data_IF_637548883948
#
_entry.id   IF_637548883948
#
_cell.length_a   1.000
_cell.length_b   1.000
_cell.length_c   1.000
_cell.angle_alpha   90.00
_cell.angle_beta   90.00
_cell.angle_gamma   90.00
#
_symmetry.space_group_name_H-M   'P 1'
#
loop_
_entity.id
_entity.type
_entity.pdbx_description
1 polymer ?
#
# COMPACT_ATOMS: atom_id res chain seq x y z
N UNK A 1 24.19 19.33 13.88
CA UNK A 1 22.63 18.75 13.44
C UNK A 1 22.63 17.70 12.59
N UNK A 2 21.46 16.66 12.73
CA UNK A 2 22.01 15.74 11.68
C UNK A 2 20.77 15.64 10.67
N UNK A 3 21.67 15.49 9.80
CA UNK A 3 21.19 15.79 8.00
C UNK A 3 20.53 14.72 7.72
N UNK A 4 18.85 14.71 7.59
CA UNK A 4 17.84 13.76 6.68
C UNK A 4 17.55 14.18 5.26
N UNK A 5 17.95 13.15 4.02
CA UNK A 5 17.56 13.75 2.80
C UNK A 5 15.97 13.05 2.72
N UNK A 6 15.30 13.92 2.37
CA UNK A 6 13.63 13.35 2.27
C UNK A 6 13.29 12.98 0.94
N UNK A 7 13.11 12.06 0.23
CA UNK A 7 13.14 11.54 -1.17
C UNK A 7 11.56 11.37 -1.30
N UNK A 8 10.60 12.78 -1.48
CA UNK A 8 9.29 12.57 -0.91
C UNK A 8 8.33 12.83 -1.69
N UNK A 9 6.84 12.93 -1.87
CA UNK A 9 5.86 13.43 -3.10
C UNK A 9 5.02 14.59 -1.58
N UNK A 10 5.07 13.87 -0.70
CA UNK A 10 4.47 14.36 0.66
C UNK A 10 5.35 15.63 1.80
N UNK A 11 6.16 16.11 1.43
CA UNK A 11 7.30 16.76 2.74
C UNK A 11 6.18 17.34 3.91
N UNK A 12 5.24 17.75 3.92
CA UNK A 12 3.93 17.90 5.10
C UNK A 12 4.29 16.77 6.68
N UNK A 13 4.42 15.38 6.16
CA UNK A 13 4.34 14.40 6.79
C UNK A 13 5.80 14.40 7.02
N UNK A 14 6.45 14.67 5.63
CA UNK A 14 8.01 14.13 6.35
C UNK A 14 8.54 15.56 7.46
N UNK A 15 8.25 16.47 7.66
CA UNK A 15 8.42 17.42 8.19
C UNK A 15 8.77 17.43 10.01
N UNK A 16 7.24 16.72 9.97
CA UNK A 16 6.41 16.61 11.12
C UNK A 16 7.23 15.50 12.15
N UNK A 17 7.87 14.63 11.32
CA UNK A 17 8.44 12.92 12.30
C UNK A 17 10.02 13.55 11.73
N UNK A 18 10.46 14.57 11.15
CA UNK A 18 11.87 14.49 10.80
C UNK A 18 12.26 16.14 11.77
N UNK A 19 11.44 16.62 12.51
CA UNK A 19 11.42 18.16 13.45
C UNK A 19 12.51 18.19 13.91
N UNK A 20 13.55 17.20 14.12
CA UNK A 20 14.82 16.74 15.39
C UNK A 20 15.84 16.99 14.49
N UNK A 21 15.90 17.19 12.96
CA UNK A 21 17.20 17.10 12.24
C UNK A 21 16.90 18.00 10.96
N UNK A 22 17.96 18.18 10.83
CA UNK A 22 18.52 19.22 9.29
C UNK A 22 17.32 18.52 8.27
N UNK A 23 16.47 18.79 7.64
CA UNK A 23 15.66 18.62 6.75
C UNK A 23 16.14 18.79 5.40
N UNK A 24 16.56 17.87 4.64
CA UNK A 24 17.05 18.67 2.92
C UNK A 24 15.95 17.33 2.17
N UNK A 25 15.60 18.54 1.37
CA UNK A 25 14.09 17.95 1.03
C UNK A 25 14.14 18.03 -0.79
N UNK A 26 13.84 16.80 -1.28
CA UNK A 26 14.03 16.98 -2.78
C UNK A 26 12.48 15.52 -3.19
N UNK A 27 12.20 16.73 -4.02
CA UNK A 27 10.93 16.63 -4.20
C UNK A 27 10.62 15.48 -5.56
N UNK A 28 10.06 14.23 -5.30
CA UNK A 28 10.33 13.05 -6.50
C UNK A 28 8.69 12.91 -6.87
N UNK A 29 8.59 12.86 -8.24
CA UNK A 29 6.95 12.20 -8.71
C UNK A 29 6.82 11.10 -8.85
N UNK A 30 5.31 10.88 -8.97
CA UNK A 30 5.10 9.48 -8.87
C UNK A 30 4.81 9.33 -10.12
N UNK A 31 5.68 8.04 -11.11
CA UNK A 31 5.33 7.80 -12.70
C UNK A 31 4.73 6.97 -13.08
N UNK A 32 4.33 6.47 -14.46
CA UNK A 32 3.84 6.03 -15.09
C UNK A 32 5.49 5.00 -15.40
N UNK A 33 5.17 3.63 -15.41
CA UNK A 33 5.75 2.82 -15.21
C UNK A 33 6.85 2.71 -16.68
N UNK A 34 6.09 3.44 -17.44
CA UNK A 34 6.90 3.71 -18.96
C UNK A 34 8.02 4.18 -18.68
N UNK A 35 7.88 5.38 -17.72
CA UNK A 35 9.11 6.30 -17.36
C UNK A 35 10.11 5.44 -16.07
N UNK A 36 10.09 4.76 -15.67
CA UNK A 36 10.76 3.86 -14.60
C UNK A 36 12.36 3.76 -15.16
N UNK A 37 12.99 3.65 -16.49
CA UNK A 37 13.86 3.17 -17.23
C UNK A 37 14.99 4.40 -16.67
N UNK A 38 16.60 3.43 -16.42
CA UNK A 38 17.29 3.56 -15.13
C UNK A 38 18.19 5.22 -16.05
N UNK A 39 18.25 5.68 -17.48
CA UNK A 39 18.17 6.80 -17.76
C UNK A 39 17.46 7.90 -17.63
N UNK A 40 16.43 7.35 -17.16
CA UNK A 40 15.48 8.28 -16.54
C UNK A 40 16.32 9.12 -15.23
N UNK A 41 16.18 7.90 -14.56
CA UNK A 41 16.58 8.16 -12.79
C UNK A 41 17.88 8.76 -12.72
N UNK A 42 18.99 8.48 -13.38
CA UNK A 42 20.09 8.73 -13.74
C UNK A 42 20.07 10.69 -13.83
N UNK A 43 18.68 11.21 -14.96
CA UNK A 43 19.07 12.55 -14.73
C UNK A 43 18.79 13.35 -13.71
N UNK A 44 17.51 12.29 -13.43
CA UNK A 44 16.91 12.69 -11.65
C UNK A 44 18.17 12.96 -10.79
N UNK A 45 19.02 12.40 -10.46
CA UNK A 45 19.93 11.87 -10.09
C UNK A 45 21.31 12.66 -10.10
N UNK A 46 21.35 13.47 -10.83
CA UNK A 46 22.09 14.45 -11.60
C UNK A 46 21.43 15.93 -10.95
N UNK A 47 20.10 15.90 -10.83
CA UNK A 47 19.78 17.08 -10.48
C UNK A 47 19.88 17.30 -8.81
N UNK A 48 19.84 15.56 -8.33
CA UNK A 48 20.01 15.56 -6.74
C UNK A 48 20.99 16.17 -6.34
N UNK A 49 22.65 15.38 -7.41
CA UNK A 49 23.32 15.90 -6.84
C UNK A 49 23.83 17.40 -6.66
N UNK A 50 23.05 17.77 -7.77
CA UNK A 50 23.65 19.90 -7.96
C UNK A 50 22.90 19.98 -6.79
N UNK A 51 21.58 19.78 -6.50
CA UNK A 51 21.03 20.40 -5.53
C UNK A 51 21.34 20.46 -3.66
N UNK A 52 22.17 19.13 -3.81
CA UNK A 52 22.30 18.81 -2.52
C UNK A 52 23.83 17.85 -2.37
N UNK A 53 24.69 18.39 -1.42
CA UNK A 53 25.98 17.70 -0.87
C UNK A 53 25.64 16.27 -0.23
N UNK A 54 25.64 15.11 -0.76
CA UNK A 54 25.19 14.00 -0.79
C UNK A 54 26.17 13.58 0.40
N UNK A 55 27.31 14.31 0.07
CA UNK A 55 28.61 13.69 1.11
C UNK A 55 28.05 14.25 2.85
N UNK A 56 27.01 15.09 2.91
CA UNK A 56 26.79 15.49 4.79
C UNK A 56 25.25 14.95 4.99
N UNK A 57 24.71 14.06 4.40
CA UNK A 57 23.68 13.19 4.24
C UNK A 57 23.87 12.19 5.69
N UNK A 58 23.48 12.05 6.62
CA UNK A 58 23.08 11.36 7.78
C UNK A 58 22.14 10.00 7.67
N UNK A 59 21.28 10.30 6.70
CA UNK A 59 19.84 9.38 6.58
C UNK A 59 19.09 9.86 6.01
N UNK A 60 18.53 9.02 4.93
CA UNK A 60 18.09 9.12 3.79
C UNK A 60 16.30 8.61 4.50
N UNK A 61 15.21 9.03 3.89
CA UNK A 61 13.74 9.00 3.69
C UNK A 61 13.52 8.65 2.42
N UNK A 62 13.12 7.51 2.27
CA UNK A 62 13.05 7.27 1.06
C UNK A 62 11.26 6.58 0.50
N UNK A 63 10.27 7.57 0.12
CA UNK A 63 9.06 7.26 -0.38
C UNK A 63 8.94 6.93 -1.26
N UNK A 64 8.12 6.11 -1.53
CA UNK A 64 7.26 5.46 -3.66
C UNK A 64 8.69 5.04 -4.10
N UNK A 65 8.30 3.60 -4.53
CA UNK A 65 9.08 2.80 -5.50
C UNK A 65 10.12 3.56 -5.81
N UNK A 66 9.97 5.32 -6.57
CA UNK A 66 10.72 5.86 -7.13
C UNK A 66 12.24 6.36 -6.68
N UNK A 67 12.15 6.23 -5.15
CA UNK A 67 13.18 6.58 -4.39
C UNK A 67 14.36 5.49 -4.22
N UNK A 68 13.85 4.30 -4.76
CA UNK A 68 14.76 2.94 -4.70
C UNK A 68 16.06 3.20 -5.34
N UNK A 69 15.80 4.15 -7.00
CA UNK A 69 16.96 4.05 -8.13
C UNK A 69 17.50 4.80 -7.55
N UNK A 70 17.27 6.03 -6.61
CA UNK A 70 18.07 7.34 -6.34
C UNK A 70 18.53 6.89 -4.76
N UNK A 71 18.54 6.12 -4.36
CA UNK A 71 19.00 5.40 -3.15
C UNK A 71 20.44 4.74 -3.52
N UNK A 72 19.98 3.75 -4.50
CA UNK A 72 20.95 2.78 -4.88
C UNK A 72 22.06 3.43 -5.77
N UNK A 73 21.69 4.60 -7.12
CA UNK A 73 22.67 5.83 -7.32
C UNK A 73 23.75 6.71 -6.43
N UNK A 74 22.89 7.21 -5.36
CA UNK A 74 23.66 7.63 -4.15
C UNK A 74 24.73 6.31 -3.59
N UNK A 75 24.42 4.94 -3.28
CA UNK A 75 25.34 4.28 -3.07
C UNK A 75 26.06 4.01 -3.58
N UNK A 76 26.06 3.94 -5.17
CA UNK A 76 26.89 3.57 -6.02
C UNK A 76 28.22 5.06 -5.89
N UNK A 77 27.65 6.04 -5.94
CA UNK A 77 28.88 7.40 -6.12
C UNK A 77 29.66 7.35 -4.36
N UNK A 78 29.41 5.99 -3.56
CA UNK A 78 30.03 5.97 -2.32
C UNK A 78 29.26 6.84 -0.95
N UNK A 79 28.30 7.04 -1.18
CA UNK A 79 27.57 8.20 -0.42
C UNK A 79 26.35 7.04 0.21
N UNK A 80 26.89 5.95 1.59
CA UNK A 80 26.05 5.00 2.25
C UNK A 80 25.92 5.16 3.05
N UNK A 81 24.29 5.92 3.31
CA UNK A 81 24.18 6.00 4.86
C UNK A 81 22.77 5.45 4.88
N UNK A 82 22.05 5.39 6.48
CA UNK A 82 21.03 4.29 7.19
C UNK A 82 19.74 5.51 5.96
N UNK A 83 19.08 4.27 6.05
CA UNK A 83 17.49 4.52 5.05
C UNK A 83 16.34 4.22 5.62
N UNK A 84 15.40 4.68 5.71
CA UNK A 84 13.70 4.66 6.10
C UNK A 84 13.25 4.52 4.97
N UNK A 85 12.99 3.69 4.48
CA UNK A 85 12.51 3.01 3.20
C UNK A 85 10.71 2.81 3.02
N UNK A 86 9.76 3.44 2.85
CA UNK A 86 8.23 3.52 2.78
C UNK A 86 7.73 3.38 1.05
N UNK A 87 7.56 2.40 0.54
CA UNK A 87 7.53 1.66 -0.53
C UNK A 87 5.91 2.13 -1.22
N UNK A 88 5.43 2.46 0.39
CA UNK A 88 3.68 2.33 -0.16
C UNK A 88 2.84 0.76 -1.62
N UNK A 89 3.98 -0.02 -1.16
CA UNK A 89 3.45 -1.13 -2.00
C UNK A 89 4.25 -2.38 -1.95
N UNK A 90 3.62 -3.47 -2.27
CA UNK A 90 4.44 -4.80 -1.94
C UNK A 90 5.73 -4.89 -2.77
N UNK A 91 6.73 -5.77 -2.88
CA UNK A 91 7.81 -5.68 -3.54
C UNK A 91 7.93 -6.57 -5.27
N UNK A 92 6.47 -6.16 -5.58
CA UNK A 92 5.59 -6.67 -7.20
C UNK A 92 4.96 -5.42 -7.31
N UNK A 93 4.92 -5.42 -8.92
CA UNK A 93 5.59 -5.72 -10.17
C UNK A 93 7.16 -5.79 -10.48
N UNK A 94 7.59 -6.55 -11.37
CA UNK A 94 9.32 -7.00 -11.47
C UNK A 94 9.70 -5.44 -11.32
N UNK A 95 9.00 -4.60 -11.90
CA UNK A 95 9.94 -3.28 -12.27
C UNK A 95 10.68 -2.56 -10.44
N UNK A 96 9.16 -3.18 -9.46
CA UNK A 96 9.63 -3.17 -8.17
C UNK A 96 10.58 -3.73 -7.79
N UNK A 97 10.34 -5.12 -8.16
CA UNK A 97 11.52 -6.32 -7.73
C UNK A 97 13.10 -5.94 -8.03
N UNK A 98 12.58 -5.76 -9.77
CA UNK A 98 14.33 -5.23 -9.63
C UNK A 98 15.10 -3.91 -8.87
N UNK A 99 14.11 -2.96 -8.80
CA UNK A 99 14.85 -1.47 -7.79
C UNK A 99 14.98 -2.05 -6.19
N UNK A 100 14.34 -3.13 -5.84
CA UNK A 100 14.50 -3.40 -4.61
C UNK A 100 15.27 -4.45 -4.43
N UNK A 101 16.06 -5.15 -5.25
CA UNK A 101 17.36 -5.90 -5.78
C UNK A 101 18.42 -4.53 -5.09
N UNK A 102 18.69 -4.01 -6.63
CA UNK A 102 19.55 -2.93 -6.09
C UNK A 102 19.92 -2.28 -4.67
N UNK A 103 18.94 -1.78 -4.48
CA UNK A 103 19.43 -1.38 -2.76
C UNK A 103 19.47 -2.75 -1.87
N UNK A 104 18.99 -3.72 -1.93
CA UNK A 104 19.25 -5.28 -1.50
C UNK A 104 20.71 -5.60 -1.15
N UNK A 105 21.59 -5.17 -2.83
CA UNK A 105 22.86 -5.40 -2.55
C UNK A 105 23.91 -4.58 -2.41
N UNK A 106 23.01 -3.15 -2.14
CA UNK A 106 23.91 -2.28 -1.40
C UNK A 106 23.49 -2.18 -0.21
N UNK A 107 22.89 -2.36 0.58
CA UNK A 107 22.03 -2.37 1.90
C UNK A 107 22.94 -1.81 2.96
N UNK A 108 22.57 -0.65 3.33
CA UNK A 108 23.18 -0.39 5.10
C UNK A 108 22.62 -1.22 6.14
N UNK A 109 23.47 -1.81 6.67
CA UNK A 109 23.12 -2.06 8.08
C UNK A 109 22.07 -1.09 9.14
N UNK A 110 21.62 -0.21 8.59
CA UNK A 110 20.95 0.70 8.97
C UNK A 110 19.75 0.91 8.38
N UNK A 111 19.13 0.15 6.77
CA UNK A 111 18.23 0.30 6.67
C UNK A 111 16.65 -0.11 6.91
N UNK A 112 15.93 -0.04 6.87
CA UNK A 112 14.78 -0.24 7.43
C UNK A 112 13.69 -0.28 6.47
N UNK A 113 12.96 -1.15 6.20
CA UNK A 113 11.58 -0.60 5.44
C UNK A 113 10.33 -0.66 6.27
N UNK A 114 9.43 0.16 5.90
CA UNK A 114 8.30 0.09 6.33
C UNK A 114 7.02 -0.13 5.93
N UNK A 115 6.24 -0.79 6.67
CA UNK A 115 5.08 -1.96 5.60
C UNK A 115 3.73 -1.66 6.34
N UNK A 116 2.82 -1.37 5.57
CA UNK A 116 1.59 -1.39 6.16
C UNK A 116 0.89 -2.98 6.78
N UNK A 117 1.60 -3.80 6.80
CA UNK A 117 0.98 -5.23 7.29
C UNK A 117 2.60 -5.99 7.63
N UNK A 118 1.68 -6.97 8.51
CA UNK A 118 3.02 -7.51 8.95
C UNK A 118 3.55 -9.02 7.93
N UNK A 119 2.00 -8.91 6.73
CA UNK A 119 2.51 -9.97 5.79
C UNK A 119 3.55 -9.05 4.54
N UNK A 120 2.94 -7.77 4.63
CA UNK A 120 4.05 -6.90 3.28
C UNK A 120 5.33 -6.59 4.26
N UNK A 121 5.91 -6.46 5.36
CA UNK A 121 6.98 -6.90 6.07
C UNK A 121 7.56 -8.26 5.80
N UNK A 122 6.95 -9.47 5.84
CA UNK A 122 7.87 -10.54 6.22
C UNK A 122 7.98 -10.83 4.57
N UNK A 123 7.44 -10.66 3.60
CA UNK A 123 7.21 -10.24 2.34
C UNK A 123 8.64 -9.29 1.52
N UNK A 124 8.85 -8.21 1.94
CA UNK A 124 9.68 -7.01 2.01
C UNK A 124 11.16 -8.14 2.63
N UNK A 125 10.90 -8.25 3.94
CA UNK A 125 12.38 -9.23 4.44
C UNK A 125 13.15 -10.18 3.77
N UNK A 126 11.46 -11.20 2.86
CA UNK A 126 12.21 -12.33 2.53
C UNK A 126 13.25 -11.81 1.32
N UNK A 127 12.35 -10.85 0.27
CA UNK A 127 12.86 -10.39 -0.69
C UNK A 127 14.21 -9.88 -0.72
N UNK A 128 14.12 -8.54 0.16
CA UNK A 128 15.44 -7.79 0.22
C UNK A 128 16.40 -8.27 0.61
N UNK A 129 16.12 -9.22 2.29
CA UNK A 129 17.36 -9.45 2.85
C UNK A 129 17.08 -8.21 4.24
N UNK A 130 16.41 -6.96 3.64
CA UNK A 130 16.56 -5.64 4.60
C UNK A 130 15.02 -5.57 5.65
N UNK A 131 15.53 -5.74 6.91
CA UNK A 131 14.46 -5.33 8.27
C UNK A 131 13.75 -5.05 7.64
N UNK A 132 11.80 -4.97 7.64
CA UNK A 132 11.02 -4.76 7.90
C UNK A 132 9.72 -4.40 8.91
N UNK A 133 9.32 -3.92 9.36
CA UNK A 133 8.43 -3.11 10.44
C UNK A 133 7.17 -3.10 9.88
N UNK A 134 5.80 -3.93 10.22
CA UNK A 134 4.78 -3.17 10.06
C UNK A 134 4.42 -2.25 10.98
N UNK A 135 4.23 -0.53 10.81
CA UNK A 135 3.97 0.33 11.63
C UNK A 135 2.72 0.95 11.56
N UNK A 136 1.87 -0.06 10.38
CA UNK A 136 0.37 0.69 10.79
C UNK A 136 0.27 1.97 9.84
N UNK A 137 1.46 2.45 8.74
CA UNK A 137 1.60 3.77 8.33
C UNK A 137 0.65 4.54 7.65
N UNK A 138 0.66 5.88 8.30
CA UNK A 138 -0.25 7.04 7.77
C UNK A 138 -1.46 7.84 8.58
N UNK A 139 -1.66 6.74 9.35
CA UNK A 139 -2.28 7.01 10.91
C UNK A 139 -3.94 7.71 10.09
N UNK A 140 -4.91 7.44 11.16
CA UNK A 140 -6.01 8.28 10.73
C UNK A 140 -6.22 9.77 11.33
N UNK A 141 -6.22 10.94 10.85
CA UNK A 141 -6.39 12.29 11.28
C UNK A 141 -7.83 12.48 12.03
N UNK A 142 -7.70 13.14 13.19
CA UNK A 142 -8.43 13.52 14.17
C UNK A 142 -10.18 13.99 13.25
N UNK A 143 -10.21 14.72 12.40
CA UNK A 143 -11.13 15.28 11.58
C UNK A 143 -12.14 13.83 11.45
N UNK A 144 -11.62 12.31 10.88
CA UNK A 144 -12.55 11.57 10.95
C UNK A 144 -13.16 11.15 12.17
N UNK A 145 -14.23 11.67 12.72
CA UNK A 145 -14.97 11.29 13.97
C UNK A 145 -17.13 11.45 13.79
N UNK A 146 -17.32 11.00 14.68
CA UNK A 146 -18.74 11.01 13.94
C UNK A 146 -19.22 11.94 14.37
N UNK A 147 -20.40 12.54 13.64
CA UNK A 147 -20.86 13.64 13.46
C UNK A 147 -22.50 13.28 12.95
N UNK A 148 -23.23 13.97 12.69
CA UNK A 148 -24.90 14.15 12.65
C UNK A 148 -24.76 13.65 11.11
N UNK A 149 -25.70 12.22 11.42
CA UNK A 149 -25.92 11.42 10.26
C UNK A 149 -27.62 12.62 9.34
N UNK A 150 -28.38 12.92 9.97
CA UNK A 150 -29.03 13.32 9.48
C UNK A 150 -28.93 14.87 8.75
N UNK A 151 -27.84 15.85 9.42
CA UNK A 151 -27.44 16.94 8.53
C UNK A 151 -26.17 16.14 7.16
N UNK A 152 -25.49 15.25 7.60
CA UNK A 152 -24.77 14.49 6.51
C UNK A 152 -25.62 14.00 5.33
N UNK A 153 -26.91 13.36 6.00
CA UNK A 153 -27.90 13.00 4.35
C UNK A 153 -28.46 14.05 3.55
N UNK A 154 -28.70 15.11 4.59
CA UNK A 154 -29.50 16.13 4.21
C UNK A 154 -28.48 17.07 3.16
N UNK A 155 -27.17 17.26 3.17
CA UNK A 155 -25.76 17.32 2.71
C UNK A 155 -25.65 17.20 0.70
N UNK A 156 -25.94 15.51 0.95
CA UNK A 156 -26.11 15.09 -0.34
C UNK A 156 -26.92 14.92 -1.25
N UNK A 157 -28.53 15.02 -0.50
CA UNK A 157 -29.57 14.65 -0.81
C UNK A 157 -29.84 13.27 -0.90
N UNK A 158 -29.28 12.17 0.27
CA UNK A 158 -29.34 11.15 0.64
C UNK A 158 -31.00 10.40 1.57
N UNK A 159 -31.40 9.50 0.73
CA UNK A 159 -32.47 9.76 1.52
C UNK A 159 -32.66 9.11 3.30
N UNK A 160 -32.99 9.66 4.16
CA UNK A 160 -33.38 9.27 5.40
C UNK A 160 -33.43 8.38 6.14
N UNK A 161 -34.38 7.28 5.23
CA UNK A 161 -34.88 5.98 6.13
C UNK A 161 -33.97 4.81 5.49
N UNK A 162 -33.52 4.88 3.95
CA UNK A 162 -32.84 3.71 3.52
C UNK A 162 -31.24 3.47 4.19
N UNK A 163 -31.18 2.04 4.03
CA UNK A 163 -29.60 1.67 4.24
C UNK A 163 -28.88 2.18 3.36
N UNK A 164 -27.95 2.48 4.00
CA UNK A 164 -26.92 3.54 2.63
C UNK A 164 -25.26 2.57 3.04
N UNK A 165 -24.83 1.70 1.67
CA UNK A 165 -24.03 1.47 1.82
C UNK A 165 -23.02 2.68 1.10
N UNK A 166 -21.27 2.24 1.99
CA UNK A 166 -20.95 3.44 1.03
C UNK A 166 -19.21 2.54 1.13
N UNK A 167 -18.86 2.58 -0.07
CA UNK A 167 -17.34 2.57 -1.00
C UNK A 167 -16.90 3.75 -1.46
N UNK A 168 -15.53 4.27 -0.54
CA UNK A 168 -14.45 4.77 -1.46
C UNK A 168 -13.05 4.65 -1.29
N UNK A 169 -12.55 5.20 -2.87
CA UNK A 169 -11.65 5.26 -3.41
C UNK A 169 -11.11 5.08 -5.19
N UNK A 170 -10.56 4.15 -5.27
CA UNK A 170 -10.49 4.60 -7.40
C UNK A 170 -11.68 3.57 -7.56
N UNK A 171 -12.01 3.80 -8.89
CA UNK A 171 -12.99 2.73 -9.60
C UNK A 171 -11.92 2.29 -10.37
N UNK A 172 -11.13 1.52 -9.92
CA UNK A 172 -10.23 0.21 -10.97
C UNK A 172 -10.43 -0.98 -10.63
N UNK A 173 -10.07 -1.95 -11.55
CA UNK A 173 -9.99 -3.74 -11.22
C UNK A 173 -9.54 -3.77 -9.95
N UNK A 174 -8.21 -3.41 -9.51
CA UNK A 174 -7.75 -3.95 -7.86
C UNK A 174 -8.33 -3.56 -7.00
N UNK A 175 -9.69 -2.52 -7.31
CA UNK A 175 -10.22 -2.37 -6.24
C UNK A 175 -11.58 -3.51 -5.89
N UNK A 176 -11.37 -4.00 -7.04
CA UNK A 176 -12.42 -5.09 -6.95
C UNK A 176 -13.97 -4.71 -6.78
N UNK A 177 -13.93 -3.74 -7.92
CA UNK A 177 -15.30 -2.78 -8.55
C UNK A 177 -16.33 -3.89 -8.68
N UNK A 178 -15.91 -4.93 -9.67
CA UNK A 178 -17.00 -5.87 -9.85
C UNK A 178 -17.71 -6.82 -8.87
N UNK A 179 -16.83 -7.23 -8.06
CA UNK A 179 -17.29 -8.23 -7.06
C UNK A 179 -17.92 -7.36 -6.10
N UNK A 180 -17.69 -5.87 -5.68
CA UNK A 180 -18.74 -4.90 -4.96
C UNK A 180 -20.35 -5.00 -5.19
N UNK A 181 -20.02 -4.78 -6.71
CA UNK A 181 -21.36 -4.76 -7.52
C UNK A 181 -22.34 -5.27 -7.37
N UNK A 182 -21.40 -7.07 -7.68
CA UNK A 182 -22.16 -8.04 -7.76
C UNK A 182 -22.76 -8.20 -6.37
N UNK A 183 -22.03 -8.03 -5.07
CA UNK A 183 -22.31 -8.66 -3.61
C UNK A 183 -23.28 -7.25 -3.49
N UNK A 184 -23.47 -6.69 -4.26
CA UNK A 184 -24.51 -4.96 -3.87
C UNK A 184 -25.45 -5.66 -4.41
N UNK A 185 -26.17 -6.08 -5.51
CA UNK A 185 -27.72 -7.06 -6.46
C UNK A 185 -27.53 -7.81 -5.74
N UNK A 186 -26.81 -8.73 -5.06
CA UNK A 186 -27.03 -10.15 -4.38
C UNK A 186 -27.90 -9.76 -3.23
N UNK A 187 -27.09 -8.71 -2.09
CA UNK A 187 -27.76 -7.61 -0.86
C UNK A 187 -29.25 -6.98 -1.35
N UNK A 188 -29.48 -6.67 -2.68
CA UNK A 188 -31.05 -6.27 -2.91
C UNK A 188 -31.92 -6.92 -3.16
N UNK A 189 -31.84 -8.56 -3.09
CA UNK A 189 -32.78 -9.10 -3.02
C UNK A 189 -33.48 -9.42 -1.96
N UNK A 190 -32.42 -9.39 -1.12
CA UNK A 190 -32.91 -9.56 0.35
C UNK A 190 -33.08 -8.18 1.42
N UNK A 191 -32.80 -6.83 0.83
CA UNK A 191 -32.74 -5.73 1.03
C UNK A 191 -33.18 -4.71 -0.06
N UNK A 192 -34.42 -4.71 -0.33
CA UNK A 192 -34.65 -3.56 -1.73
C UNK A 192 -34.54 -2.66 -1.73
N UNK A 193 -34.18 -2.12 -0.75
CA UNK A 193 -33.99 -0.25 -0.92
C UNK A 193 -32.73 0.13 -0.85
N UNK A 194 -31.51 -1.09 -0.21
CA UNK A 194 -30.26 -0.74 -0.12
C UNK A 194 -29.90 -0.02 -0.93
N UNK A 195 -29.09 1.21 -0.68
CA UNK A 195 -28.45 2.13 -1.21
C UNK A 195 -26.86 2.11 -1.80
N UNK A 196 -26.19 1.72 -2.60
CA UNK A 196 -24.59 1.86 -2.46
C UNK A 196 -24.50 3.09 -2.91
N UNK A 197 -23.97 3.91 -2.50
CA UNK A 197 -22.85 5.20 -2.34
C UNK A 197 -21.35 4.92 -2.68
N UNK A 198 -20.86 5.46 -4.09
CA UNK A 198 -19.82 5.16 -4.30
C UNK A 198 -18.83 7.03 -4.32
N UNK A 199 -17.92 7.09 -3.43
CA UNK A 199 -16.96 8.26 -3.81
C UNK A 199 -15.70 7.75 -4.40
N UNK A 200 -15.75 8.58 -5.36
CA UNK A 200 -14.40 7.86 -6.15
C UNK A 200 -13.51 9.16 -6.38
N UNK A 201 -11.98 9.34 -6.57
CA UNK A 201 -10.65 10.19 -7.01
C UNK A 201 -10.53 9.57 -8.45
N UNK A 202 -10.56 8.32 -8.97
CA UNK A 202 -10.13 8.25 -10.36
C UNK A 202 -11.25 7.22 -11.07
N UNK A 203 -11.45 6.92 -12.33
CA UNK A 203 -12.32 6.09 -12.77
C UNK A 203 -11.40 6.17 -14.05
N UNK A 204 -11.36 4.56 -14.12
CA UNK A 204 -11.08 3.30 -15.64
C UNK A 204 -12.20 4.03 -16.40
N UNK A 205 -11.91 4.60 -17.73
CA UNK A 205 -13.31 4.57 -18.24
C UNK A 205 -13.54 3.01 -19.13
N UNK A 206 -13.09 2.19 -19.44
CA UNK A 206 -12.52 1.15 -19.76
C UNK A 206 -13.64 0.57 -18.98
N UNK A 207 -12.97 0.58 -17.74
CA UNK A 207 -13.90 -0.65 -16.71
C UNK A 207 -15.49 -0.26 -16.10
N UNK A 208 -14.71 1.24 -16.16
CA UNK A 208 -16.75 1.94 -16.20
C UNK A 208 -17.67 1.30 -16.70
N UNK A 209 -17.50 1.47 -18.76
CA UNK A 209 -17.64 1.06 -19.80
C UNK A 209 -18.50 -0.14 -19.55
N UNK A 210 -17.26 -1.60 -19.15
CA UNK A 210 -18.24 -2.61 -18.95
C UNK A 210 -18.63 -2.66 -17.65
N UNK A 211 -18.69 -1.97 -16.76
CA UNK A 211 -19.72 -1.97 -15.71
C UNK A 211 -21.09 -1.34 -15.49
N UNK A 212 -21.45 -0.50 -16.65
CA UNK A 212 -22.08 0.31 -16.91
C UNK A 212 -23.70 0.16 -16.51
N UNK A 213 -24.04 -1.54 -16.98
CA UNK A 213 -25.40 -1.69 -16.74
C UNK A 213 -25.48 -2.24 -14.95
N UNK A 214 -24.63 -2.20 -14.48
CA UNK A 214 -24.40 -2.79 -12.56
C UNK A 214 -24.63 -1.55 -12.13
N UNK A 215 -24.40 -0.50 -12.59
CA UNK A 215 -24.76 0.90 -12.27
C UNK A 215 -25.72 1.71 -11.64
N UNK A 216 -26.99 0.71 -12.10
CA UNK A 216 -28.23 0.73 -11.59
C UNK A 216 -28.17 0.95 -10.26
N UNK A 217 -29.22 2.28 -9.67
CA UNK A 217 -29.26 2.19 -8.62
C UNK A 217 -28.46 2.77 -7.79
N UNK A 218 -26.96 2.74 -8.16
CA UNK A 218 -26.00 3.10 -7.71
C UNK A 218 -25.76 5.08 -7.49
N UNK A 219 -25.15 5.63 -6.45
CA UNK A 219 -25.01 6.95 -6.27
C UNK A 219 -23.84 7.08 -6.80
N UNK A 220 -23.10 7.61 -7.40
CA UNK A 220 -21.56 8.06 -7.67
C UNK A 220 -21.13 9.31 -7.56
N UNK A 221 -20.54 9.70 -6.59
CA UNK A 221 -19.41 10.88 -6.33
C UNK A 221 -18.52 11.20 -6.78
N UNK A 222 -18.14 12.33 -7.50
CA UNK A 222 -16.51 12.08 -7.83
C UNK A 222 -15.55 13.32 -7.36
N UNK A 223 -14.21 12.92 -6.92
CA UNK A 223 -13.49 13.54 -6.61
C UNK A 223 -13.94 14.96 -5.33
N UNK A 224 -15.09 14.26 -4.39
CA UNK A 224 -15.18 15.08 -3.40
C UNK A 224 -14.08 15.43 -2.39
N UNK A 225 -14.41 16.66 -1.70
CA UNK A 225 -13.35 17.43 -1.14
C UNK A 225 -13.14 16.54 0.50
N UNK A 226 -12.22 16.71 1.09
CA UNK A 226 -12.43 15.77 2.20
C UNK A 226 -13.22 15.99 3.06
N UNK A 227 -13.80 17.22 3.87
CA UNK A 227 -14.65 17.57 4.42
C UNK A 227 -16.06 16.82 4.09
N UNK A 228 -15.81 16.90 2.80
CA UNK A 228 -17.49 15.81 2.07
C UNK A 228 -17.02 14.69 2.01
N UNK A 229 -16.28 14.17 2.26
CA UNK A 229 -15.57 12.60 2.45
C UNK A 229 -15.86 12.31 3.72
N UNK A 230 -15.39 12.93 5.29
CA UNK A 230 -16.24 13.03 6.22
C UNK A 230 -17.70 12.86 6.32
N UNK A 231 -18.31 13.93 5.70
CA UNK A 231 -19.72 14.20 5.66
C UNK A 231 -20.38 12.56 4.87
N UNK A 232 -19.51 12.39 4.05
CA UNK A 232 -20.26 11.13 3.81
C UNK A 232 -19.76 9.58 4.18
N UNK A 233 -18.81 9.45 5.09
CA UNK A 233 -18.82 8.63 6.12
C UNK A 233 -19.97 8.30 7.17
N UNK A 234 -20.19 9.58 7.76
CA UNK A 234 -20.91 9.94 8.55
C UNK A 234 -22.88 9.76 8.12
N UNK A 235 -22.71 9.87 6.71
CA UNK A 235 -24.08 9.71 6.03
C UNK A 235 -24.52 8.04 5.91
N UNK A 236 -23.38 7.35 5.96
CA UNK A 236 -23.75 5.88 5.55
C UNK A 236 -23.88 5.01 6.96
N UNK A 237 -24.49 3.79 6.24
CA UNK A 237 -25.05 2.81 7.83
C UNK A 237 -23.95 1.68 7.69
N UNK A 238 -22.93 1.32 6.31
CA UNK A 238 -21.95 0.58 6.32
C UNK A 238 -20.84 1.24 5.31
N UNK A 239 -19.59 0.73 5.92
CA UNK A 239 -18.55 0.90 5.03
C UNK A 239 -18.31 -0.59 3.83
N UNK A 240 -18.35 -0.38 3.11
CA UNK A 240 -18.06 -2.24 1.88
C UNK A 240 -16.97 -1.55 0.85
N UNK A 241 -16.09 -2.99 1.07
CA UNK A 241 -15.13 -2.91 0.26
C UNK A 241 -15.22 -4.41 -0.28
N UNK A 242 -14.57 -4.70 -2.01
CA UNK A 242 -13.77 -5.89 -1.90
C UNK A 242 -12.67 -6.33 -3.18
N UNK A 243 -11.75 -4.54 -2.39
CA UNK A 243 -10.66 -4.84 -2.30
C UNK A 243 -9.41 -6.21 -2.05
N UNK A 244 -9.22 -6.97 -3.14
CA UNK A 244 -8.27 -7.85 -2.38
C UNK A 244 -7.12 -7.78 -3.74
N UNK A 245 -6.53 -6.48 -3.83
CA UNK A 245 -5.29 -6.48 -4.18
C UNK A 245 -4.08 -6.10 -3.25
N UNK A 246 -2.57 -6.52 -4.26
CA UNK A 246 -1.64 -6.23 -3.64
C UNK A 246 -1.36 -4.61 -3.00
N UNK A 247 -1.71 -3.62 -3.42
CA UNK A 247 -1.85 -2.19 -3.22
C UNK A 247 -2.92 -1.89 -1.81
N UNK A 248 -3.43 -3.26 -1.40
CA UNK A 248 -4.42 -2.75 -0.27
C UNK A 248 -3.81 -3.83 0.54
N UNK A 249 -2.79 -3.30 1.51
CA UNK A 249 -2.15 -3.47 2.71
C UNK A 249 -2.38 -3.19 4.01
N UNK A 250 -3.06 -1.98 3.99
CA UNK A 250 -3.46 -1.23 4.96
C UNK A 250 -4.50 -1.31 5.65
N UNK A 251 -5.33 -0.63 4.13
CA UNK A 251 -6.94 0.13 4.68
C UNK A 251 -7.04 1.32 5.35
N UNK A 252 -6.80 2.04 4.59
CA UNK A 252 -6.53 3.60 5.08
C UNK A 252 -8.20 3.92 4.97
N UNK A 253 -8.76 3.99 4.02
CA UNK A 253 -9.81 4.38 3.66
C UNK A 253 -11.55 3.86 5.28
N UNK A 254 -11.28 2.13 4.88
CA UNK A 254 -12.17 1.26 5.82
C UNK A 254 -11.84 2.03 7.64
N UNK A 255 -10.71 2.31 8.10
CA UNK A 255 -10.37 2.99 9.40
C UNK A 255 -10.34 4.67 9.33
N UNK A 256 -10.63 5.00 8.15
CA UNK A 256 -11.23 6.79 8.12
C UNK A 256 -12.76 6.29 8.54
N UNK A 257 -13.26 5.34 7.56
CA UNK A 257 -14.72 5.28 7.88
C UNK A 257 -15.25 4.98 9.50
N UNK A 258 -14.27 4.09 10.13
CA UNK A 258 -14.80 3.71 11.15
C UNK A 258 -14.58 4.69 12.09
N UNK A 259 -13.52 5.27 12.27
CA UNK A 259 -13.29 6.32 12.55
C UNK A 259 -14.54 7.60 12.81
N UNK A 260 -15.40 7.60 12.03
CA UNK A 260 -16.96 7.86 12.02
C UNK A 260 -18.10 7.15 12.67
N UNK A 261 -17.55 6.20 13.30
CA UNK A 261 -18.56 5.27 13.55
C UNK A 261 -19.13 4.29 12.53
N UNK A 262 -18.46 3.99 11.72
CA UNK A 262 -19.27 2.99 10.14
C UNK A 262 -18.83 2.21 10.76
N UNK A 263 -19.51 0.56 10.69
CA UNK A 263 -18.92 -0.66 11.01
C UNK A 263 -18.27 -0.71 9.34
N UNK A 264 -17.85 -1.82 9.14
CA UNK A 264 -17.16 -1.89 7.83
C UNK A 264 -17.10 -3.52 7.81
N UNK A 265 -17.62 -4.10 5.91
CA UNK A 265 -17.56 -5.21 5.88
C UNK A 265 -16.42 -5.51 4.79
N UNK A 266 -15.52 -5.71 4.91
CA UNK A 266 -14.30 -6.35 4.30
C UNK A 266 -13.59 -7.82 3.79
N UNK A 267 -13.23 -8.10 2.92
CA UNK A 267 -12.48 -8.78 2.69
C UNK A 267 -11.66 -9.77 3.49
N UNK A 268 -11.69 -11.11 4.02
CA UNK A 268 -10.90 -11.49 4.99
C UNK A 268 -8.91 -11.51 4.01
N UNK A 269 -8.46 -10.37 4.00
CA UNK A 269 -7.38 -9.77 2.93
C UNK A 269 -6.64 -8.83 3.91
N UNK A 270 -5.35 -9.49 3.92
CA UNK A 270 -4.03 -9.18 4.44
C UNK A 270 -4.33 -8.18 5.47
N UNK A 271 -3.86 -6.66 5.77
CA UNK A 271 -4.13 -5.94 6.81
C UNK A 271 -5.59 -5.76 7.37
N UNK A 272 -6.80 -6.01 6.99
CA UNK A 272 -7.97 -6.08 7.44
C UNK A 272 -8.48 -6.78 8.48
N UNK A 273 -7.86 -7.71 8.47
CA UNK A 273 -8.48 -8.54 9.75
C UNK A 273 -7.47 -7.95 11.23
N UNK A 274 -6.48 -7.37 11.11
CA UNK A 274 -6.11 -6.69 12.05
C UNK A 274 -7.04 -5.95 13.10
N UNK A 275 -7.89 -4.84 12.37
CA UNK A 275 -8.72 -4.10 13.01
C UNK A 275 -9.95 -4.05 12.59
N UNK A 276 -10.56 -5.17 11.80
CA UNK A 276 -11.80 -5.87 11.38
C UNK A 276 -12.54 -6.90 12.22
N UNK A 277 -13.38 -6.97 13.26
CA UNK A 277 -13.75 -8.43 14.07
C UNK A 277 -15.51 -8.05 14.07
N UNK A 278 -16.20 -8.86 14.78
CA UNK A 278 -17.27 -8.93 15.24
C UNK A 278 -17.92 -7.52 16.12
N UNK A 279 -17.26 -7.41 16.40
CA UNK A 279 -17.64 -6.19 17.42
C UNK A 279 -17.85 -4.98 16.40
N UNK A 280 -16.68 -4.68 15.15
CA UNK A 280 -17.10 -3.56 14.41
C UNK A 280 -17.17 -3.63 12.75
N UNK A 281 -17.81 -5.12 12.38
CA UNK A 281 -17.78 -5.39 11.39
C UNK A 281 -17.85 -6.84 11.18
N UNK A 282 -17.61 -6.87 9.87
CA UNK A 282 -17.31 -8.46 9.38
C UNK A 282 -16.80 -8.62 8.29
N UNK A 283 -15.28 -9.90 8.16
CA UNK A 283 -14.88 -10.08 7.13
C UNK A 283 -15.93 -11.31 6.21
N UNK A 284 -15.26 -11.05 4.56
CA UNK A 284 -16.15 -11.90 3.84
C UNK A 284 -14.83 -12.92 3.65
N UNK A 285 -15.59 -13.85 2.93
CA UNK A 285 -14.79 -15.12 2.51
C UNK A 285 -13.58 -14.48 1.38
N UNK A 286 -12.30 -14.95 1.57
CA UNK A 286 -11.56 -14.92 -0.12
C UNK A 286 -10.99 -16.25 -0.29
N UNK A 287 -11.23 -16.03 -1.97
CA UNK A 287 -10.55 -17.54 -2.53
C UNK A 287 -9.29 -17.20 -3.30
N UNK A 288 -8.48 -17.75 -3.01
CA UNK A 288 -6.89 -17.19 -3.44
C UNK A 288 -7.35 -18.36 -4.65
N UNK A 289 -7.29 -18.18 -5.65
CA UNK A 289 -7.43 -19.13 -7.26
C UNK A 289 -5.52 -19.37 -7.46
N UNK A 290 -6.00 -20.92 -7.98
CA UNK A 290 -4.58 -20.71 -9.05
C UNK A 290 -4.93 -20.55 -10.60
N UNK A 291 -4.64 -19.31 -10.42
CA UNK A 291 -5.51 -18.49 -11.42
C UNK A 291 -5.48 -18.55 -12.78
N UNK A 292 -4.25 -18.83 -13.03
CA UNK A 292 -3.14 -19.25 -14.53
C UNK A 292 -3.04 -17.93 -15.40
N UNK A 293 -3.22 -16.91 -14.77
CA UNK A 293 -3.23 -15.51 -14.58
C UNK A 293 -1.50 -15.17 -15.11
N UNK A 294 -1.48 -13.64 -16.14
CA UNK A 294 -0.60 -13.52 -16.34
C UNK A 294 -0.61 -11.64 -15.65
N UNK A 295 -1.49 -11.52 -14.60
CA UNK A 295 -1.72 -10.38 -14.03
C UNK A 295 -0.97 -10.21 -12.75
N UNK A 296 -0.14 -9.52 -12.10
CA UNK A 296 0.51 -9.70 -10.96
C UNK A 296 -0.57 -8.93 -10.22
N UNK A 297 -2.16 -8.72 -10.27
CA UNK A 297 -2.52 -7.94 -9.10
C UNK A 297 -3.87 -9.01 -9.24
N UNK A 298 -3.96 -10.33 -9.67
CA UNK A 298 -5.53 -10.78 -9.28
C UNK A 298 -4.78 -12.42 -8.78
N UNK A 299 -4.38 -12.26 -7.64
CA UNK A 299 -4.41 -13.57 -6.61
C UNK A 299 -5.72 -14.17 -5.82
N UNK A 300 -6.33 -13.29 -5.53
CA UNK A 300 -7.41 -13.66 -4.73
C UNK A 300 -8.59 -12.87 -5.02
N UNK A 301 -10.01 -13.32 -5.17
CA UNK A 301 -11.74 -12.60 -5.18
C UNK A 301 -11.83 -13.22 -4.17
N UNK A 302 -13.06 -11.62 -3.59
CA UNK A 302 -13.41 -12.27 -2.45
C UNK A 302 -14.93 -13.12 -2.82
N UNK A 303 -15.38 -13.57 -2.07
CA UNK A 303 -16.66 -14.03 -2.44
C UNK A 303 -17.82 -12.99 -2.46
N UNK A 304 -18.52 -12.50 -3.50
CA UNK A 304 -19.66 -11.61 -3.52
C UNK A 304 -21.14 -12.21 -2.42
N UNK A 305 -20.99 -13.68 -2.61
CA UNK A 305 -21.97 -14.20 -2.31
C UNK A 305 -21.90 -14.24 -0.68
N UNK A 306 -20.81 -14.26 -0.38
CA UNK A 306 -20.83 -14.20 1.22
C UNK A 306 -20.37 -12.98 1.68
N UNK A 307 -19.70 -11.35 0.59
CA UNK A 307 -19.64 -10.36 1.14
C UNK A 307 -21.30 -9.82 1.44
N UNK A 308 -22.45 -10.40 0.74
CA UNK A 308 -23.42 -9.80 0.34
C UNK A 308 -24.36 -10.14 1.88
N UNK A 309 -23.89 -11.28 2.32
CA UNK A 309 -24.40 -12.28 3.46
C UNK A 309 -23.75 -11.39 4.37
N UNK A 310 -22.60 -11.31 4.72
CA UNK A 310 -22.22 -10.12 5.99
C UNK A 310 -22.41 -8.94 6.02
N UNK A 311 -22.78 -7.95 4.68
CA UNK A 311 -23.06 -6.83 4.43
C UNK A 311 -24.92 -6.89 5.12
N UNK A 312 -25.30 -8.00 5.16
CA UNK A 312 -26.85 -8.20 5.70
C UNK A 312 -26.54 -8.19 6.93
N UNK A 313 -25.98 -9.30 7.70
CA UNK A 313 -25.98 -9.60 8.96
C UNK A 313 -25.40 -8.36 9.35
N UNK A 314 -24.57 -7.29 9.28
CA UNK A 314 -24.36 -6.07 10.01
C UNK A 314 -25.13 -5.39 9.87
N UNK A 315 -25.37 -4.49 8.84
CA UNK A 315 -27.02 -4.07 8.66
C UNK A 315 -28.08 -4.68 9.21
N UNK A 316 -28.08 -5.59 9.51
CA UNK A 316 -29.21 -5.99 10.71
C UNK A 316 -28.60 -5.81 12.13
N UNK A 317 -27.86 -5.43 12.55
CA UNK A 317 -27.21 -4.77 13.89
C UNK A 317 -27.37 -3.37 13.91
N UNK A 318 -27.41 -2.80 12.94
CA UNK A 318 -27.17 -1.25 13.21
C UNK A 318 -25.88 -0.91 13.54
N UNK A 319 -25.65 0.78 13.54
CA UNK A 319 -24.35 1.67 13.84
C UNK A 319 -23.84 1.01 14.98
N UNK A 320 -22.40 0.66 15.11
CA UNK A 320 -21.72 0.91 16.27
C UNK A 320 -21.68 2.20 16.79
N UNK A 321 -21.99 1.77 18.06
CA UNK A 321 -22.04 3.16 19.20
C UNK A 321 -20.94 3.74 19.92
N UNK A 322 -20.05 2.42 19.90
CA UNK A 322 -18.97 2.60 20.62
C UNK A 322 -17.71 2.13 20.53
N UNK A 323 -17.45 1.94 18.75
CA UNK A 323 -16.15 1.53 18.10
C UNK A 323 -15.56 2.90 18.29
N UNK A 324 -13.62 2.68 19.06
CA UNK A 324 -12.92 3.38 18.83
C UNK A 324 -11.83 2.85 18.33
N UNK A 325 -11.09 3.80 16.70
CA UNK A 325 -10.07 3.32 15.85
C UNK A 325 -9.28 2.67 16.98
N UNK A 326 -8.53 1.65 16.61
CA UNK A 326 -6.96 1.54 17.79
C UNK A 326 -6.21 2.60 18.15
N UNK A 327 -5.84 2.87 19.28
CA UNK A 327 -4.50 3.90 19.71
C UNK A 327 -3.35 4.04 18.44
N UNK A 328 -2.64 2.63 17.91
CA UNK A 328 -2.05 2.28 16.91
C UNK A 328 -2.44 3.09 15.68
N UNK A 329 -3.38 2.91 15.45
CA UNK A 329 -3.96 3.51 13.92
C UNK A 329 -4.52 5.27 13.99
N UNK A 330 -3.65 5.70 14.74
CA UNK A 330 -4.37 7.11 14.90
C UNK A 330 -3.09 8.13 14.58
N UNK A 331 -3.22 8.93 13.53
CA UNK A 331 -2.10 10.03 13.17
C UNK A 331 -0.95 10.31 13.83
N UNK A 332 -1.16 10.92 14.93
CA UNK A 332 -0.36 11.13 16.18
C UNK A 332 0.76 10.18 16.69
N UNK A 333 0.15 9.14 16.77
CA UNK A 333 0.70 7.39 17.39
C UNK A 333 2.13 7.23 16.28
N UNK A 334 1.13 7.18 14.80
CA UNK A 334 2.20 7.17 13.70
C UNK A 334 3.09 7.98 13.43
N UNK A 335 3.33 9.31 13.80
CA UNK A 335 4.28 10.16 13.71
C UNK A 335 4.91 10.63 14.87
N UNK A 336 4.66 9.70 16.34
CA UNK A 336 5.42 9.66 17.33
C UNK A 336 6.23 8.44 17.22
N UNK A 337 5.76 7.25 16.52
CA UNK A 337 6.70 6.10 16.09
C UNK A 337 7.77 6.16 14.88
N UNK A 338 7.46 7.32 14.04
CA UNK A 338 8.17 7.53 12.84
C UNK A 338 9.43 8.43 13.40
N UNK A 339 9.13 9.27 14.14
CA UNK A 339 9.80 10.16 15.14
C UNK A 339 11.30 9.20 15.90
N UNK A 340 10.45 8.26 16.59
CA UNK A 340 11.17 7.20 17.46
C UNK A 340 12.53 6.44 16.25
N UNK A 341 12.16 6.11 15.30
CA UNK A 341 12.20 5.52 14.00
C UNK A 341 13.65 6.06 13.60
N UNK A 342 13.95 7.45 13.28
CA UNK A 342 14.43 8.69 12.98
C UNK A 342 15.02 8.55 13.63
N UNK A 343 15.15 8.67 14.90
CA UNK A 343 16.00 8.95 16.05
C UNK A 343 17.36 7.73 16.79
N UNK A 344 16.71 6.66 16.25
CA UNK A 344 17.42 5.44 15.93
C UNK A 344 18.08 5.41 14.51
N UNK A 345 17.74 5.84 13.53
CA UNK A 345 18.56 5.54 12.54
C UNK A 345 19.55 6.26 12.53
N UNK A 346 18.99 8.06 12.38
CA UNK A 346 20.38 8.96 12.75
C UNK A 346 21.66 8.89 13.21
N UNK A 347 21.64 7.34 14.42
CA UNK A 347 22.77 7.67 15.46
C UNK A 347 23.14 6.85 14.29
N UNK A 348 23.22 5.96 13.41
CA UNK A 348 23.67 4.71 12.84
C UNK A 348 25.10 5.65 12.16
N UNK A 349 26.28 5.23 11.82
CA UNK A 349 27.57 5.62 11.51
C UNK A 349 26.97 5.89 9.55
N UNK A 350 28.10 6.75 8.66
CA UNK A 350 27.56 6.51 7.20
C UNK A 350 28.87 5.36 7.38
N UNK A 351 28.76 4.64 5.52
CA UNK A 351 29.84 4.12 4.87
C UNK A 351 30.46 4.61 4.19
N UNK A 352 31.49 4.39 3.70
CA UNK A 352 31.90 4.76 2.08
C UNK A 352 32.65 3.27 1.38
N UNK A 353 31.38 2.83 0.95
CA UNK A 353 31.79 1.59 0.62
C UNK A 353 31.59 1.38 -0.70
N UNK A 354 32.26 1.53 -2.08
CA UNK A 354 32.27 1.78 -3.27
C UNK A 354 31.70 0.66 -3.99
N UNK A 355 30.06 0.97 -4.61
CA UNK A 355 29.94 -0.43 -5.10
C UNK A 355 30.30 -0.37 -6.61
N UNK A 356 30.16 -1.51 -6.86
CA UNK A 356 31.27 -1.84 -8.09
C UNK A 356 29.73 -2.50 -9.17
N UNK A 357 29.29 -1.20 -10.03
CA UNK A 357 28.30 -2.17 -11.07
C UNK A 357 28.34 -3.20 -11.45
N UNK A 358 29.51 -3.90 -11.89
CA UNK A 358 29.70 -5.13 -12.49
C UNK A 358 30.53 -6.65 -11.81
N UNK A 359 29.99 -6.20 -9.84
CA UNK A 359 30.11 -6.97 -9.54
C UNK A 359 28.78 -7.95 -9.69
N UNK A 360 29.29 -9.53 -9.18
CA UNK A 360 28.15 -10.44 -9.08
C UNK A 360 26.92 -10.05 -8.21
N UNK A 361 26.29 -10.25 -8.66
CA UNK A 361 24.79 -10.80 -7.32
C UNK A 361 25.23 -11.72 -6.28
N UNK A 362 24.50 -11.79 -5.27
CA UNK A 362 24.76 -12.09 -3.96
C UNK A 362 24.03 -13.47 -4.00
N UNK A 363 23.61 -14.13 -4.74
CA UNK A 363 22.71 -14.82 -5.41
C UNK A 363 22.15 -15.91 -4.57
N UNK A 364 23.23 -15.98 -3.51
CA UNK A 364 22.88 -17.07 -1.68
C UNK A 364 21.38 -16.37 -1.21
N UNK A 365 21.28 -14.88 -0.75
CA UNK A 365 20.48 -14.29 -0.63
C UNK A 365 18.81 -14.48 -0.71
N UNK A 366 18.94 -14.27 -2.48
CA UNK A 366 17.23 -14.61 -2.75
C UNK A 366 16.89 -16.29 -2.44
N UNK A 367 15.60 -16.22 -2.79
CA UNK A 367 14.44 -17.13 -2.40
C UNK A 367 15.23 -18.25 -4.14
N UNK A 368 14.10 -19.29 -3.98
CA UNK A 368 14.47 -20.39 -5.03
C UNK A 368 13.45 -19.59 -6.35
N UNK A 369 12.34 -18.36 -6.42
CA UNK A 369 12.10 -18.11 -7.14
C UNK A 369 12.54 -17.00 -7.55
N UNK A 370 13.01 -15.83 -7.09
CA UNK A 370 13.69 -15.07 -7.46
C UNK A 370 15.16 -15.70 -8.08
N UNK A 371 15.69 -16.20 -7.52
CA UNK A 371 17.13 -16.86 -8.29
C UNK A 371 16.32 -17.45 -9.66
N UNK A 372 15.32 -18.10 -9.92
CA UNK A 372 15.06 -18.74 -10.97
C UNK A 372 14.46 -17.20 -12.01
N UNK A 373 14.25 -16.69 -11.51
CA UNK A 373 13.73 -15.36 -11.94
C UNK A 373 15.32 -14.49 -12.50
N UNK A 374 16.79 -14.70 -11.84
CA UNK A 374 17.90 -13.81 -12.39
C UNK A 374 18.15 -14.67 -13.13
N UNK A 375 18.14 -16.43 -12.95
CA UNK A 375 18.89 -17.24 -14.35
C UNK A 375 17.70 -17.08 -15.48
N UNK A 376 16.70 -17.61 -15.88
CA UNK A 376 15.78 -16.97 -16.45
C UNK A 376 16.12 -15.86 -17.26
N UNK A 377 16.14 -14.77 -16.87
CA UNK A 377 16.64 -13.42 -17.37
C UNK A 377 18.39 -13.48 -17.68
N UNK A 378 18.87 -13.96 -17.56
CA UNK A 378 20.81 -14.08 -17.30
C UNK A 378 20.59 -12.80 -16.40
N UNK A 379 20.34 -12.27 -15.43
CA UNK A 379 20.88 -11.23 -14.71
C UNK A 379 21.88 -11.46 -13.18
N UNK A 380 23.34 -11.34 -13.95
CA UNK A 380 24.01 -11.72 -13.03
C UNK A 380 25.04 -10.78 -12.31
N UNK A 381 24.91 -9.39 -12.57
CA UNK A 381 25.63 -8.33 -12.23
C UNK A 381 24.23 -7.04 -11.92
N UNK A 382 24.85 -5.79 -10.90
CA UNK A 382 23.87 -4.72 -10.67
C UNK A 382 23.66 -3.98 -11.74
N UNK A 383 24.47 -4.21 -12.99
CA UNK A 383 24.64 -3.31 -14.08
C UNK A 383 23.02 -3.99 -15.06
N UNK A 384 22.78 -5.34 -14.84
CA UNK A 384 22.16 -6.14 -15.39
C UNK A 384 20.61 -5.67 -14.91
N UNK A 385 21.02 -5.42 -13.38
CA UNK A 385 19.65 -5.19 -13.06
C UNK A 385 19.37 -3.40 -13.75
N UNK A 386 20.13 -2.82 -13.96
CA UNK A 386 20.04 -1.46 -14.35
C UNK A 386 19.70 -1.35 -16.25
N UNK A 387 20.23 -2.11 -16.39
CA UNK A 387 20.52 -1.78 -17.91
C UNK A 387 19.94 -2.80 -19.10
N UNK A 388 19.84 -3.97 -18.47
CA UNK A 388 19.69 -5.51 -19.45
C UNK A 388 18.01 -5.56 -18.75
N UNK A 389 17.40 -5.04 -18.01
CA UNK A 389 15.63 -5.25 -17.27
C UNK A 389 15.06 -3.94 -17.95
N UNK A 390 16.14 -3.34 -18.54
CA UNK A 390 15.36 -1.87 -19.65
C UNK A 390 15.14 -2.46 -21.04
N UNK A 391 16.09 -3.36 -21.60
CA UNK A 391 16.11 -3.90 -22.94
C UNK A 391 15.31 -5.05 -23.04
N UNK A 392 15.21 -5.95 -21.81
CA UNK A 392 13.93 -6.93 -21.96
C UNK A 392 12.41 -6.43 -21.58
N UNK A 393 12.70 -5.28 -21.17
CA UNK A 393 11.40 -4.88 -21.37
C UNK A 393 10.39 -4.96 -19.50
N UNK A 394 11.57 -5.45 -19.11
CA UNK A 394 10.98 -5.95 -17.04
C UNK A 394 10.36 -4.50 -16.86
N UNK A 395 10.79 -3.35 -16.80
CA UNK A 395 10.62 -2.34 -16.20
C UNK A 395 9.47 -1.48 -16.67
N UNK A 396 8.85 -1.51 -17.68
CA UNK A 396 7.63 -0.88 -18.74
C UNK A 396 6.39 -1.51 -18.66
N UNK A 397 6.16 -2.12 -17.81
CA UNK A 397 4.93 -3.37 -17.49
C UNK A 397 4.41 -3.98 -18.70
N UNK A 398 5.22 -3.59 -19.81
CA UNK A 398 4.44 -3.66 -22.18
C UNK A 398 4.31 -5.86 -21.92
N UNK A 399 5.36 -6.18 -20.93
CA UNK A 399 5.23 -7.84 -21.06
C UNK A 399 5.17 -8.24 -19.68
N UNK A 400 4.04 -8.73 -18.50
CA UNK A 400 4.54 -9.08 -17.74
C UNK A 400 5.52 -10.08 -17.18
N UNK A 401 6.56 -10.34 -18.52
CA UNK A 401 7.34 -11.91 -18.43
C UNK A 401 7.21 -13.28 -18.79
N UNK A 402 7.99 -14.09 -18.27
CA UNK A 402 7.81 -14.98 -18.51
C UNK A 402 6.35 -15.80 -17.36
N UNK A 403 5.66 -16.28 -17.66
CA UNK A 403 4.66 -16.62 -17.06
C UNK A 403 4.79 -18.03 -15.94
N UNK A 404 6.14 -18.45 -16.42
CA UNK A 404 6.15 -19.71 -14.58
C UNK A 404 7.23 -19.59 -14.19
N UNK A 405 8.06 -18.22 -14.48
CA UNK A 405 9.12 -17.21 -13.47
C UNK A 405 8.27 -16.50 -12.79
N UNK A 406 7.04 -15.96 -13.48
CA UNK A 406 6.00 -15.16 -12.55
C UNK A 406 5.41 -15.84 -11.38
N UNK A 407 5.00 -17.05 -11.56
CA UNK A 407 4.26 -17.89 -11.12
C UNK A 407 5.08 -18.17 -9.63
N UNK A 408 6.13 -18.44 -9.67
CA UNK A 408 7.37 -19.14 -8.55
C UNK A 408 7.49 -17.87 -7.83
N UNK A 409 7.62 -16.46 -8.64
CA UNK A 409 7.68 -15.26 -7.78
C UNK A 409 6.51 -14.37 -6.81
N UNK A 410 5.18 -14.80 -7.65
CA UNK A 410 4.19 -14.65 -6.98
C UNK A 410 3.40 -15.44 -6.27
N UNK A 411 3.55 -16.65 -6.19
CA UNK A 411 3.36 -17.68 -5.04
C UNK A 411 3.97 -17.69 -4.19
N UNK A 412 5.64 -17.19 -3.89
CA UNK A 412 6.28 -17.00 -3.01
C UNK A 412 6.20 -15.84 -2.42
N UNK A 413 6.03 -14.55 -2.88
CA UNK A 413 5.46 -13.44 -2.58
C UNK A 413 4.77 -13.12 -1.78
N UNK A 414 3.64 -13.68 -2.29
CA UNK A 414 1.48 -13.71 -2.15
C UNK A 414 1.45 -14.49 -1.24
N UNK A 415 1.97 -15.86 -1.35
CA UNK A 415 1.58 -17.10 -0.16
C UNK A 415 2.07 -16.61 0.87
N UNK A 416 3.09 -16.18 1.41
CA UNK A 416 3.30 -15.20 2.46
C UNK A 416 2.09 -14.37 3.20
N UNK A 417 1.87 -13.22 2.05
CA UNK A 417 0.66 -12.51 2.44
C UNK A 417 -0.63 -13.00 2.65
N UNK A 418 -0.81 -14.52 1.73
CA UNK A 418 -2.11 -15.36 1.71
C UNK A 418 -1.96 -15.95 3.23
N UNK A 419 -0.73 -16.57 3.88
CA UNK A 419 -1.32 -16.85 4.86
C UNK A 419 -2.30 -16.50 5.99
N UNK A 420 -2.81 -17.37 6.28
CA UNK A 420 -3.83 -17.01 7.92
C UNK A 420 -2.78 -15.99 8.47
N UNK A 421 -3.13 -14.69 9.07
CA UNK A 421 -2.41 -13.96 9.96
C UNK A 421 -2.48 -14.27 11.11
N UNK A 422 -2.63 -15.83 11.36
CA UNK A 422 -2.58 -16.38 13.09
C UNK A 422 -3.89 -16.00 13.71
N UNK A 423 -4.05 -16.28 14.69
CA UNK A 423 -4.60 -15.62 16.15
C UNK A 423 -3.52 -14.24 16.28
N UNK A 424 -2.68 -13.53 15.45
CA UNK A 424 -2.14 -12.27 16.34
C UNK A 424 -2.52 -12.22 17.80
N UNK A 425 -0.94 -13.05 18.40
CA UNK A 425 -1.17 -12.53 19.62
C UNK A 425 -1.33 -11.16 20.43
N UNK A 426 -1.97 -11.45 21.60
CA UNK A 426 -2.88 -10.42 22.29
C UNK A 426 -1.90 -9.08 21.82
N UNK A 427 -0.76 -9.04 21.95
CA UNK A 427 0.39 -8.34 22.04
C UNK A 427 1.13 -8.07 20.23
N UNK A 428 0.74 -9.29 19.23
CA UNK A 428 1.02 -8.65 17.97
C UNK A 428 -0.29 -7.89 17.49
N UNK A 429 -1.24 -7.86 18.78
CA UNK A 429 -2.28 -6.87 18.08
C UNK A 429 -2.14 -5.10 18.55
N UNK A 430 -0.86 -4.83 19.33
CA UNK A 430 -0.23 -3.86 19.02
C UNK A 430 0.29 -2.75 17.90
N UNK A 431 0.56 -3.52 16.95
CA UNK A 431 0.97 -2.80 15.46
C UNK A 431 2.42 -2.05 15.50
N UNK A 432 3.10 -2.31 16.45
CA UNK A 432 4.62 -1.72 16.48
C UNK A 432 5.06 -2.94 16.80
N UNK A 433 6.25 -3.45 16.52
CA UNK A 433 6.78 -5.25 16.64
C UNK A 433 7.54 -3.96 17.17
N UNK A 434 8.01 -4.39 18.08
CA UNK A 434 9.73 -3.35 19.24
C UNK A 434 10.53 -3.85 18.81
#
# INVERSE_FOLDING_TARGET
>A
MKRVLALTDAPDDVSIFCQDTELLLFRIEQLPAARHGFEFFEQVYARLREACDLSTVDMVVAEYTEALPLLYLMRRDGHSCPALIIPHTNPYPLNILCHLMLVAETAHPGDLVLCGSTNAAAAYEQVAGIPARNICTFGIRDIYRPGDRAAARARFGLPPDRPILLYTGRFMTDKGIGALLEAYHLLRRSVPDALLTMSVTHIDAVLYNQLAVQLEHVVLFQRLSREETVSLYNAADLYVSAATSIFETYGKAPLEAMACGLPAVLPRWDGFPYFVGEHNGALAAVQHGDTGRTSPFDFAAVDPADLARQCRRVLDRGKLTDYRTPAWATYEETMRVLRDVVGELTARPRLTVPVNPSAALHRERYSPAVRAFLDHYRLETLEDLTVRTTELGLIDRRDPGDRTVLSGLHDEIFGIMAADPGRAGDDEKAGVTG
#
